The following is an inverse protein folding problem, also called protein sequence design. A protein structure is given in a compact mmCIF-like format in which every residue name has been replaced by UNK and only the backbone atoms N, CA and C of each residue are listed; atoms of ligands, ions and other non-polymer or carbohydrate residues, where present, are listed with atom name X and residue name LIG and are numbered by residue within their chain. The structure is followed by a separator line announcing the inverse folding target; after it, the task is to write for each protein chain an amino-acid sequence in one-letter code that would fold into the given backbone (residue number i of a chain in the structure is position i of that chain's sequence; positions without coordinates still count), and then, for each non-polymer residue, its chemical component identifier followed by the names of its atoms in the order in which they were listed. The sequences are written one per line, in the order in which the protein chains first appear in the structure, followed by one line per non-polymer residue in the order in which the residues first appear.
data_IF_254281011173
#
_entry.id   IF_254281011173
#
_cell.length_a   1.000
_cell.length_b   1.000
_cell.length_c   1.000
_cell.angle_alpha   90.00
_cell.angle_beta   90.00
_cell.angle_gamma   90.00
#
_symmetry.space_group_name_H-M   'P 1'
#
loop_
_entity.id
_entity.type
_entity.pdbx_description
1 polymer ?
#
# COMPACT_ATOMS: atom_id res chain seq x y z
N UNK A 1 3.83 28.46 -9.94
CA UNK A 1 3.90 27.46 -10.92
C UNK A 1 4.26 25.93 -10.50
N UNK A 2 5.53 25.98 -9.88
CA UNK A 2 6.42 24.30 -9.28
C UNK A 2 5.41 24.49 -7.61
N UNK A 3 5.10 25.46 -6.66
CA UNK A 3 4.26 24.91 -5.77
C UNK A 3 2.88 24.14 -5.98
N UNK A 4 2.07 24.54 -7.08
CA UNK A 4 0.63 23.90 -7.38
C UNK A 4 1.02 22.60 -7.97
N UNK A 5 2.35 22.38 -8.72
CA UNK A 5 2.68 21.14 -9.54
C UNK A 5 2.85 20.16 -8.21
N UNK A 6 3.76 20.77 -7.33
CA UNK A 6 4.03 19.61 -6.30
C UNK A 6 2.93 19.58 -5.35
N UNK A 7 2.06 20.31 -5.11
CA UNK A 7 0.86 19.96 -4.32
C UNK A 7 -0.29 18.30 -5.16
N UNK A 8 -0.03 19.16 -6.66
CA UNK A 8 -1.05 17.81 -6.97
C UNK A 8 -0.04 16.55 -7.46
N UNK A 9 1.12 16.36 -7.48
CA UNK A 9 1.69 15.03 -7.18
C UNK A 9 1.60 15.12 -5.47
N UNK A 10 1.65 15.32 -4.91
CA UNK A 10 0.90 14.98 -3.34
C UNK A 10 0.02 14.23 -3.10
N UNK A 11 -0.62 15.01 -3.97
CA UNK A 11 -2.59 14.62 -4.12
C UNK A 11 -2.30 13.49 -4.99
N UNK A 12 -2.13 13.69 -5.97
CA UNK A 12 -2.12 11.64 -6.87
C UNK A 12 -1.03 10.88 -6.20
N UNK A 13 0.12 10.86 -5.89
CA UNK A 13 0.77 9.34 -5.06
C UNK A 13 -0.12 9.13 -3.59
N UNK A 14 -1.17 10.20 -2.67
CA UNK A 14 -1.93 10.07 -1.75
C UNK A 14 -3.11 8.98 -1.70
N UNK A 15 -3.79 10.16 -2.83
CA UNK A 15 -5.14 9.43 -3.27
C UNK A 15 -4.29 7.91 -4.19
N UNK A 16 -3.33 7.44 -4.73
CA UNK A 16 -3.03 5.80 -5.47
C UNK A 16 -2.24 5.03 -4.36
N UNK A 17 -2.17 5.33 -3.36
CA UNK A 17 -1.50 4.67 -2.36
C UNK A 17 -2.96 4.59 -1.30
N UNK A 18 -3.62 5.46 -1.10
CA UNK A 18 -4.90 5.26 -0.51
C UNK A 18 -5.99 4.48 -1.12
N UNK A 19 -6.00 4.60 -2.12
CA UNK A 19 -6.90 3.37 -3.34
C UNK A 19 -6.25 1.75 -3.51
N UNK A 20 -4.61 1.88 -3.35
CA UNK A 20 -4.39 0.71 -3.16
C UNK A 20 -4.40 0.19 -2.23
N UNK A 21 -4.20 0.71 -0.87
CA UNK A 21 -4.65 0.28 0.40
C UNK A 21 -6.11 -0.11 0.81
N UNK A 22 -6.99 0.85 0.14
CA UNK A 22 -8.21 0.55 0.18
C UNK A 22 -8.43 -1.07 -0.30
N UNK A 23 -8.79 -1.12 -1.76
CA UNK A 23 -8.64 -2.45 -2.64
C UNK A 23 -7.63 -3.85 -1.99
N UNK A 24 -6.59 -3.60 -1.24
CA UNK A 24 -5.93 -4.97 -0.42
C UNK A 24 -6.49 -4.82 1.13
N UNK A 25 -6.90 -3.67 1.80
CA UNK A 25 -7.84 -3.52 2.99
C UNK A 25 -9.04 -4.73 2.71
N UNK A 26 -9.97 -4.47 1.87
CA UNK A 26 -10.67 -5.09 1.87
C UNK A 26 -10.80 -6.63 1.62
N UNK A 27 -9.64 -7.00 0.72
CA UNK A 27 -9.58 -8.67 0.56
C UNK A 27 -8.17 -8.56 1.09
N UNK A 28 -7.41 -8.84 2.20
CA UNK A 28 -6.19 -9.19 2.63
C UNK A 28 -6.08 -10.80 2.63
N UNK A 29 -7.16 -11.35 2.76
CA UNK A 29 -7.20 -12.63 2.51
C UNK A 29 -6.85 -13.70 0.88
N UNK A 30 -7.16 -12.37 -0.34
CA UNK A 30 -6.75 -12.62 -1.51
C UNK A 30 -5.58 -11.97 -1.70
N UNK A 31 -5.38 -11.01 -1.37
CA UNK A 31 -3.93 -10.15 -1.19
C UNK A 31 -2.75 -11.35 -0.88
N UNK A 32 -3.02 -12.23 0.33
CA UNK A 32 -1.81 -12.65 0.81
C UNK A 32 -1.78 -14.27 -0.02
N UNK A 33 -3.16 -14.85 -0.70
CA UNK A 33 -3.03 -16.14 -1.56
C UNK A 33 -2.68 -15.24 -3.01
N UNK A 34 -2.80 -13.90 -3.40
CA UNK A 34 -1.50 -13.70 -4.65
C UNK A 34 -0.15 -13.83 -3.96
N UNK A 35 0.32 -13.24 -2.56
CA UNK A 35 1.75 -13.16 -2.62
C UNK A 35 2.35 -14.77 -2.09
N UNK A 36 1.05 -15.72 -1.90
CA UNK A 36 1.84 -17.25 -1.99
C UNK A 36 2.01 -17.50 -3.31
N UNK A 37 1.24 -16.95 -4.35
CA UNK A 37 0.83 -17.49 -5.88
C UNK A 37 2.50 -17.01 -6.65
N UNK A 38 2.76 -15.69 -6.16
CA UNK A 38 3.81 -15.20 -6.35
C UNK A 38 5.26 -16.28 -6.40
N UNK A 39 5.31 -17.27 -5.28
CA UNK A 39 6.37 -18.16 -5.02
C UNK A 39 7.52 -17.76 -4.11
N UNK A 40 7.00 -16.12 -4.05
CA UNK A 40 8.19 -15.70 -3.52
C UNK A 40 8.15 -15.70 -2.02
N UNK A 41 7.54 -16.21 -1.27
CA UNK A 41 8.20 -16.39 0.01
C UNK A 41 6.66 -18.37 0.20
N UNK A 42 7.08 -18.76 1.75
CA UNK A 42 6.64 -20.17 1.53
C UNK A 42 5.21 -19.12 2.38
N UNK A 43 4.33 -20.26 2.01
CA UNK A 43 2.79 -20.24 2.48
C UNK A 43 2.87 -19.49 3.80
N UNK A 44 3.40 -20.02 4.58
CA UNK A 44 3.33 -19.78 6.15
C UNK A 44 3.63 -18.66 6.63
N UNK A 45 4.68 -17.49 5.47
CA UNK A 45 5.24 -16.45 5.55
C UNK A 45 4.35 -15.12 4.85
N UNK A 46 3.41 -15.80 4.01
CA UNK A 46 2.45 -15.24 3.07
C UNK A 46 1.54 -14.27 3.62
N UNK A 47 0.81 -14.21 4.90
CA UNK A 47 -0.07 -13.69 5.81
C UNK A 47 0.48 -12.76 6.47
N UNK A 48 1.89 -13.08 7.31
CA UNK A 48 2.61 -11.80 7.81
C UNK A 48 3.16 -10.83 6.72
N UNK A 49 3.58 -11.42 5.89
CA UNK A 49 4.18 -10.26 4.64
C UNK A 49 3.20 -9.49 3.78
N UNK A 50 2.10 -9.92 4.01
CA UNK A 50 0.50 -9.29 3.33
C UNK A 50 0.22 -8.04 4.28
N UNK A 51 0.51 -8.52 5.90
CA UNK A 51 0.08 -7.44 6.32
C UNK A 51 1.28 -6.31 6.64
N UNK A 52 2.16 -6.91 6.41
CA UNK A 52 3.63 -5.96 6.53
C UNK A 52 3.38 -4.57 5.80
N UNK A 53 3.01 -5.45 4.45
CA UNK A 53 2.94 -4.60 2.78
C UNK A 53 2.02 -3.40 3.35
N UNK A 54 0.61 -3.68 3.98
CA UNK A 54 -0.14 -3.14 4.41
C UNK A 54 0.02 -1.89 5.32
N UNK A 55 0.46 -2.57 6.39
CA UNK A 55 1.30 -1.71 7.55
C UNK A 55 2.08 -0.24 6.51
N UNK A 56 3.38 -1.19 5.37
CA UNK A 56 4.06 0.26 5.05
C UNK A 56 3.61 0.79 4.16
N UNK A 57 2.13 0.63 3.30
CA UNK A 57 1.44 1.46 2.72
C UNK A 57 0.56 2.38 3.33
N UNK A 58 0.21 1.90 4.81
CA UNK A 58 -0.51 3.09 5.98
C UNK A 58 0.68 3.84 6.65
N UNK A 59 1.77 3.67 7.11
CA UNK A 59 2.53 4.45 7.02
C UNK A 59 3.27 5.61 5.90
N UNK A 60 3.34 4.98 4.80
CA UNK A 60 3.37 6.46 3.56
C UNK A 60 3.00 6.81 3.29
N UNK A 61 1.10 6.26 4.04
CA UNK A 61 0.24 7.67 3.35
C UNK A 61 -0.02 8.35 4.84
N UNK A 62 0.49 8.09 6.10
CA UNK A 62 0.84 8.68 7.31
C UNK A 62 2.24 10.09 7.13
N UNK A 63 2.61 9.65 6.41
CA UNK A 63 4.00 10.29 6.20
C UNK A 63 3.58 11.09 5.47
N UNK A 64 3.00 11.04 4.21
CA UNK A 64 2.78 12.02 3.20
C UNK A 64 1.46 12.78 3.98
N UNK A 65 0.77 12.79 5.01
CA UNK A 65 -0.11 13.63 5.40
C UNK A 65 0.38 14.59 6.64
N UNK A 66 1.52 14.30 7.06
CA UNK A 66 2.39 14.93 8.03
C UNK A 66 3.61 15.90 7.56
N UNK A 67 4.01 15.64 6.04
CA UNK A 67 4.93 16.01 5.26
C UNK A 67 4.56 17.69 4.19
#
# INVERSE_FOLDING_TARGET
MLPYLLMFCRIAIGVTFAYSFLTKAQDVNQFARTIANFKLLPSQLSKPAATLTLIGELTAIALMAVG
#
